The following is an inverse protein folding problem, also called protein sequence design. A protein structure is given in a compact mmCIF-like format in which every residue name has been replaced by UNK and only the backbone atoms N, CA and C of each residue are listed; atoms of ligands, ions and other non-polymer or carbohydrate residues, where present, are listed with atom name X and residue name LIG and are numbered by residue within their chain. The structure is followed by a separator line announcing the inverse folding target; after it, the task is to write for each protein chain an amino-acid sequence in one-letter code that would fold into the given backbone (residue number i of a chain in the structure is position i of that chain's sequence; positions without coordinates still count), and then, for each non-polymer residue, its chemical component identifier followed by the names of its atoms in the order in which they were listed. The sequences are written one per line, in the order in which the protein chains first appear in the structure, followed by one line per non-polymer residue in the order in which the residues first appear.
data_IF_911512409466
#
_entry.id   IF_911512409466
#
_cell.length_a   1.000
_cell.length_b   1.000
_cell.length_c   1.000
_cell.angle_alpha   90.00
_cell.angle_beta   90.00
_cell.angle_gamma   90.00
#
_symmetry.space_group_name_H-M   'P 1'
#
loop_
_entity.id
_entity.type
_entity.pdbx_description
1 polymer ?
#
# COMPACT_ATOMS: atom_id res chain seq x y z
N UNK A 1 -38.20 -31.34 15.61
CA UNK A 1 -36.55 -32.07 15.45
C UNK A 1 -36.08 -31.05 14.41
N UNK A 2 -34.88 -30.33 15.08
CA UNK A 2 -33.84 -29.26 14.60
C UNK A 2 -33.05 -29.78 14.17
N UNK A 3 -32.59 -29.70 12.77
CA UNK A 3 -31.46 -29.46 12.44
C UNK A 3 -31.40 -28.64 11.00
N UNK A 4 -30.77 -27.44 11.10
CA UNK A 4 -29.17 -26.83 10.64
C UNK A 4 -29.26 -26.81 9.89
N UNK A 5 -29.08 -25.27 8.89
CA UNK A 5 -28.19 -24.98 7.53
C UNK A 5 -27.11 -24.16 7.70
N UNK A 6 -25.90 -24.96 7.67
CA UNK A 6 -24.68 -24.57 7.87
C UNK A 6 -23.91 -23.41 6.49
N UNK A 7 -24.09 -22.32 7.14
CA UNK A 7 -23.35 -21.41 5.99
C UNK A 7 -22.28 -21.25 6.13
N UNK A 8 -21.23 -21.56 4.68
CA UNK A 8 -20.12 -21.39 4.64
C UNK A 8 -19.46 -20.23 4.72
N UNK A 9 -18.21 -20.19 5.84
CA UNK A 9 -17.29 -19.50 5.67
C UNK A 9 -17.00 -19.14 4.54
N UNK A 10 -16.35 -17.57 3.88
CA UNK A 10 -15.92 -16.99 2.91
C UNK A 10 -14.78 -16.69 3.76
N UNK A 11 -13.88 -17.23 3.74
CA UNK A 11 -12.35 -16.23 3.96
C UNK A 11 -11.87 -15.69 3.08
N UNK A 12 -11.74 -14.31 3.46
CA UNK A 12 -11.33 -13.22 2.53
C UNK A 12 -10.28 -12.83 3.27
N UNK A 13 -8.73 -13.17 2.74
CA UNK A 13 -7.72 -12.72 3.55
C UNK A 13 -7.69 -11.45 3.26
N UNK A 14 -7.73 -10.65 4.17
CA UNK A 14 -7.21 -9.15 4.86
C UNK A 14 -5.93 -8.80 5.14
N UNK A 15 -4.93 -8.46 3.72
CA UNK A 15 -3.44 -8.08 4.27
C UNK A 15 -3.79 -7.00 4.39
N UNK A 16 -2.38 -7.09 5.17
CA UNK A 16 -1.64 -6.18 6.14
C UNK A 16 -2.10 -4.73 6.98
N UNK A 17 -2.77 -5.67 7.63
CA UNK A 17 -3.04 -4.89 8.70
C UNK A 17 -1.91 -4.35 9.54
N UNK A 18 -1.35 -3.08 9.64
CA UNK A 18 -0.56 -2.78 10.90
C UNK A 18 -1.27 -3.33 12.52
N UNK A 19 -1.03 -3.83 13.19
CA UNK A 19 -1.42 -3.89 14.57
C UNK A 19 -2.17 -3.04 15.17
N UNK A 20 -3.37 -2.65 15.85
CA UNK A 20 -4.22 -1.95 16.03
C UNK A 20 -4.02 -1.62 18.02
N UNK A 21 -2.87 -0.67 18.30
CA UNK A 21 -2.45 -0.47 19.39
C UNK A 21 -3.61 -0.37 20.49
N UNK A 22 -3.85 -1.12 21.44
CA UNK A 22 -5.23 -0.90 22.62
C UNK A 22 -4.89 -0.18 23.62
N UNK A 23 -4.53 1.29 23.54
CA UNK A 23 -4.19 1.71 24.97
C UNK A 23 -5.34 1.47 25.95
N UNK A 24 -5.13 1.26 27.28
CA UNK A 24 -6.27 1.31 28.14
C UNK A 24 -5.23 2.65 29.28
N UNK A 25 -6.11 3.65 29.44
CA UNK A 25 -6.05 5.32 30.21
C UNK A 25 -6.99 5.05 31.22
N UNK A 26 -6.15 5.24 32.55
CA UNK A 26 -6.86 4.61 33.83
C UNK A 26 -7.32 6.57 34.01
N UNK A 27 -8.29 7.04 34.41
CA UNK A 27 -8.93 8.23 34.92
C UNK A 27 -9.21 7.75 36.12
N UNK A 28 -8.95 8.43 36.78
CA UNK A 28 -8.58 8.49 38.88
C UNK A 28 -10.54 8.58 38.59
N UNK A 29 -11.20 8.06 39.74
CA UNK A 29 -12.08 8.31 40.01
C UNK A 29 -12.61 9.81 40.36
N UNK A 30 -14.09 9.94 40.07
CA UNK A 30 -14.72 11.45 40.20
C UNK A 30 -14.71 12.65 38.99
N UNK A 31 -14.28 12.30 37.85
CA UNK A 31 -14.51 12.97 36.79
C UNK A 31 -15.37 12.84 35.77
N UNK A 32 -16.24 13.69 35.35
CA UNK A 32 -17.47 12.84 34.07
C UNK A 32 -16.84 12.50 33.02
N UNK A 33 -17.25 11.57 31.97
CA UNK A 33 -17.10 11.28 30.62
C UNK A 33 -15.96 12.98 29.76
N UNK A 34 -15.16 12.28 29.39
CA UNK A 34 -14.23 13.61 28.35
C UNK A 34 -15.13 13.73 27.36
N UNK A 35 -15.42 14.86 26.85
CA UNK A 35 -15.58 15.31 25.16
C UNK A 35 -15.23 15.17 24.24
N UNK A 36 -13.65 15.28 24.34
CA UNK A 36 -12.63 14.93 23.45
C UNK A 36 -11.44 14.71 24.09
N UNK A 37 -11.13 13.70 23.60
CA UNK A 37 -9.69 13.06 23.71
C UNK A 37 -8.59 13.27 22.06
N UNK A 38 -7.51 13.89 22.54
CA UNK A 38 -6.44 14.11 21.73
C UNK A 38 -5.42 13.21 22.06
N UNK A 39 -4.65 12.65 21.14
CA UNK A 39 -3.43 11.70 20.98
C UNK A 39 -2.62 12.49 20.42
N UNK A 40 -1.38 12.91 20.88
CA UNK A 40 -0.25 13.61 20.08
C UNK A 40 0.98 12.77 20.62
N UNK A 41 1.14 11.74 19.34
CA UNK A 41 2.03 11.04 19.06
C UNK A 41 3.60 10.93 19.07
N UNK A 42 3.62 12.67 18.49
CA UNK A 42 5.03 12.96 18.41
C UNK A 42 5.10 13.87 19.35
N UNK A 43 4.58 14.42 20.35
CA UNK A 43 4.76 14.75 21.39
C UNK A 43 4.39 13.91 22.66
N UNK A 44 4.43 12.67 22.58
CA UNK A 44 4.07 11.66 23.37
C UNK A 44 2.99 12.09 24.42
N UNK A 45 2.02 12.61 24.15
CA UNK A 45 1.33 12.96 25.21
C UNK A 45 -0.41 12.56 25.17
N UNK A 46 -1.25 12.98 25.93
CA UNK A 46 -2.80 12.58 25.93
C UNK A 46 -3.27 13.67 26.75
N UNK A 47 -4.24 14.25 25.66
CA UNK A 47 -5.21 14.96 26.21
C UNK A 47 -6.64 15.25 26.66
N UNK A 48 -7.05 15.04 27.34
CA UNK A 48 -8.78 14.85 28.24
C UNK A 48 -9.46 16.17 28.55
N UNK A 49 -10.52 16.40 27.29
CA UNK A 49 -11.14 17.79 27.71
C UNK A 49 -12.56 17.39 28.46
N UNK A 50 -12.93 18.25 29.33
CA UNK A 50 -14.30 17.74 29.94
C UNK A 50 -15.32 18.83 28.99
N UNK A 51 -16.60 18.32 29.86
CA UNK A 51 -17.46 19.51 29.47
C UNK A 51 -17.81 20.82 30.46
N UNK A 52 -17.10 20.87 31.36
CA UNK A 52 -16.60 21.26 32.38
C UNK A 52 -15.74 22.82 31.93
N UNK A 53 -15.22 22.38 30.96
CA UNK A 53 -13.84 23.03 30.29
C UNK A 53 -12.53 22.68 31.19
N UNK A 54 -12.52 21.59 31.90
CA UNK A 54 -11.44 20.96 32.50
C UNK A 54 -10.56 20.34 31.74
N UNK A 55 -9.13 20.38 31.71
CA UNK A 55 -8.26 20.00 30.84
C UNK A 55 -7.05 18.70 31.93
N UNK A 56 -7.48 17.33 31.18
CA UNK A 56 -6.11 16.62 31.85
C UNK A 56 -5.01 16.30 30.83
N UNK A 57 -3.83 16.32 31.21
CA UNK A 57 -3.09 16.10 30.16
C UNK A 57 -1.93 15.00 31.01
N UNK A 58 -1.77 13.88 29.99
CA UNK A 58 -1.07 12.92 30.59
C UNK A 58 0.26 12.96 29.41
N UNK A 59 1.05 13.13 30.22
CA UNK A 59 2.37 13.02 29.62
C UNK A 59 3.22 12.10 29.78
N UNK A 60 3.80 11.38 29.10
CA UNK A 60 4.73 10.15 28.97
C UNK A 60 5.92 10.84 29.51
N UNK A 61 6.15 9.92 30.78
CA UNK A 61 7.53 10.56 31.13
C UNK A 61 8.53 9.79 30.25
N UNK A 62 9.59 10.28 30.72
CA UNK A 62 11.23 9.69 29.61
C UNK A 62 12.17 8.89 30.25
N UNK A 63 11.97 9.02 31.64
CA UNK A 63 12.46 8.23 32.33
C UNK A 63 11.80 6.85 32.67
N UNK A 64 10.65 6.66 32.33
CA UNK A 64 9.58 5.54 33.18
C UNK A 64 9.98 5.17 31.44
N UNK A 65 10.64 3.25 31.93
CA UNK A 65 11.47 2.71 31.12
C UNK A 65 10.38 1.56 30.64
N UNK A 66 8.98 1.68 30.85
CA UNK A 66 7.80 0.63 29.85
C UNK A 66 6.40 1.54 30.04
N UNK A 67 6.03 1.65 28.58
CA UNK A 67 4.55 1.98 28.80
C UNK A 67 4.10 0.95 29.14
N UNK A 68 2.86 1.01 30.25
CA UNK A 68 2.57 -0.25 31.11
C UNK A 68 1.72 -1.10 29.85
N UNK A 69 1.69 -2.08 29.17
CA UNK A 69 1.04 -2.68 28.51
C UNK A 69 0.35 -3.58 29.25
N UNK A 70 -1.03 -3.73 29.86
CA UNK A 70 -1.95 -4.48 30.56
C UNK A 70 -2.15 -5.89 29.86
N UNK A 71 -2.34 -6.94 30.42
CA UNK A 71 -3.06 -7.93 29.76
C UNK A 71 -5.04 -7.73 29.10
N UNK A 72 -5.37 -8.68 28.68
CA UNK A 72 -6.93 -8.73 28.30
C UNK A 72 -7.79 -9.30 29.51
N UNK A 73 -7.31 -10.07 30.32
CA UNK A 73 -7.86 -10.54 31.63
C UNK A 73 -8.03 -8.85 32.42
N UNK A 74 -6.91 -8.43 32.52
CA UNK A 74 -6.67 -7.27 33.73
C UNK A 74 -7.80 -6.36 33.07
N UNK A 75 -8.03 -5.66 31.88
CA UNK A 75 -8.96 -4.91 31.43
C UNK A 75 -9.79 -5.40 31.92
N UNK A 76 -10.44 -7.08 31.67
CA UNK A 76 -11.58 -7.07 31.89
C UNK A 76 -11.64 -6.79 33.06
N UNK A 77 -11.19 -7.43 33.81
CA UNK A 77 -11.22 -7.24 35.79
C UNK A 77 -11.66 -5.50 35.98
N UNK A 78 -11.05 -4.64 35.13
CA UNK A 78 -10.71 -3.06 35.39
C UNK A 78 -12.16 -2.96 35.06
N UNK A 79 -13.01 -3.29 33.95
CA UNK A 79 -14.08 -2.83 33.39
C UNK A 79 -15.42 -3.32 34.33
N UNK A 80 -14.86 -4.45 34.76
CA UNK A 80 -16.20 -5.39 35.92
C UNK A 80 -16.08 -4.27 37.50
N UNK A 81 -15.14 -3.78 37.67
CA UNK A 81 -14.90 -2.63 38.36
C UNK A 81 -15.87 -1.30 38.50
N UNK A 82 -15.87 -1.02 37.28
CA UNK A 82 -16.55 0.23 36.90
C UNK A 82 -15.88 1.07 36.26
N UNK A 83 -14.26 0.77 35.84
CA UNK A 83 -13.39 1.67 35.21
C UNK A 83 -13.67 1.84 33.79
N UNK A 84 -13.78 3.34 33.07
CA UNK A 84 -14.04 3.58 31.95
C UNK A 84 -12.32 3.14 30.89
N UNK A 85 -13.19 2.83 29.56
CA UNK A 85 -12.01 2.93 28.94
C UNK A 85 -12.33 3.27 27.57
N UNK A 86 -11.46 3.86 26.76
CA UNK A 86 -11.36 4.18 25.61
C UNK A 86 -10.57 3.71 24.63
N UNK A 87 -11.11 3.80 22.80
CA UNK A 87 -10.88 2.74 22.32
C UNK A 87 -9.55 4.36 21.40
N UNK A 88 -8.75 4.17 21.11
CA UNK A 88 -8.08 5.10 19.90
C UNK A 88 -7.60 4.40 18.70
N UNK A 89 -8.61 5.11 17.19
CA UNK A 89 -7.73 4.61 16.43
C UNK A 89 -6.61 6.12 15.49
N UNK A 90 -5.47 5.30 15.38
CA UNK A 90 -4.88 6.15 14.66
C UNK A 90 -5.01 5.98 13.02
N UNK A 91 -5.74 7.04 12.27
CA UNK A 91 -6.32 7.31 11.45
C UNK A 91 -5.17 8.16 10.41
N UNK A 92 -4.02 7.35 9.99
CA UNK A 92 -3.04 7.71 9.26
C UNK A 92 -3.64 8.00 7.75
N UNK A 93 -3.63 9.54 7.58
CA UNK A 93 -4.69 9.42 6.50
C UNK A 93 -3.56 9.34 5.22
N UNK A 94 -2.84 8.40 4.83
CA UNK A 94 -2.47 8.02 3.68
C UNK A 94 -2.47 8.94 2.01
N UNK A 95 -1.71 10.54 3.14
CA UNK A 95 -1.37 11.11 1.60
C UNK A 95 -0.55 10.42 0.58
N UNK A 96 -1.35 10.05 -0.58
CA UNK A 96 -0.84 9.73 -1.87
C UNK A 96 1.02 10.26 -1.74
N UNK A 97 1.86 9.27 -1.41
CA UNK A 97 3.14 9.47 -1.54
C UNK A 97 3.42 9.50 -3.07
N UNK A 98 3.29 10.82 -2.98
CA UNK A 98 4.02 11.20 -4.59
C UNK A 98 4.98 11.03 -5.17
N UNK A 99 5.44 10.50 -5.99
CA UNK A 99 6.69 9.82 -6.03
C UNK A 99 7.88 11.33 -5.97
N UNK A 100 7.32 12.40 -6.36
CA UNK A 100 8.24 12.99 -6.42
C UNK A 100 8.47 14.45 -4.59
N UNK A 101 7.84 12.73 -3.65
CA UNK A 101 8.28 13.38 -2.91
C UNK A 101 9.20 12.69 -1.85
N UNK A 102 10.28 11.48 -2.63
CA UNK A 102 11.25 10.87 -2.36
C UNK A 102 12.45 11.88 -3.05
N UNK A 103 13.19 12.18 -2.17
CA UNK A 103 14.80 13.85 -2.75
C UNK A 103 15.01 12.56 -3.88
N UNK A 104 15.59 11.71 -3.31
CA UNK A 104 16.16 11.21 -4.77
C UNK A 104 15.86 11.16 -6.23
N UNK A 105 14.19 11.28 -6.12
CA UNK A 105 13.77 10.57 -7.47
C UNK A 105 13.51 11.96 -7.94
N UNK A 106 13.11 12.91 -7.05
CA UNK A 106 13.46 14.55 -7.81
C UNK A 106 14.60 14.87 -8.22
N UNK A 107 15.91 14.40 -8.11
CA UNK A 107 17.15 14.71 -8.61
C UNK A 107 17.32 14.25 -9.88
N UNK A 108 16.73 13.06 -10.41
CA UNK A 108 16.46 12.22 -11.53
C UNK A 108 14.87 12.18 -12.70
N UNK A 109 14.17 13.29 -12.47
CA UNK A 109 12.91 12.97 -13.15
C UNK A 109 12.62 12.88 -14.12
N UNK A 110 14.24 13.00 -15.39
CA UNK A 110 14.13 12.84 -16.67
C UNK A 110 14.34 11.49 -16.59
N UNK A 111 14.71 10.40 -15.91
CA UNK A 111 14.93 9.25 -15.85
C UNK A 111 13.59 8.52 -15.40
N UNK A 112 12.90 9.06 -14.90
CA UNK A 112 11.59 8.02 -15.10
C UNK A 112 10.35 8.70 -15.46
N UNK A 113 10.54 9.38 -16.71
CA UNK A 113 9.11 10.02 -17.56
C UNK A 113 7.76 8.93 -17.63
N UNK A 114 6.59 9.46 -17.63
CA UNK A 114 5.53 8.70 -17.34
C UNK A 114 5.27 7.97 -18.58
N UNK A 115 6.28 8.29 -19.61
CA UNK A 115 6.14 7.93 -20.77
C UNK A 115 7.60 7.31 -21.93
N UNK A 116 7.93 6.23 -22.35
CA UNK A 116 9.52 5.93 -22.95
C UNK A 116 9.43 7.28 -23.62
N UNK A 117 10.30 7.94 -23.82
CA UNK A 117 10.85 9.42 -25.34
C UNK A 117 11.46 8.36 -26.06
N UNK A 118 11.19 7.38 -26.31
CA UNK A 118 11.70 6.59 -28.17
C UNK A 118 12.70 5.52 -27.74
N UNK A 119 12.96 5.12 -28.66
CA UNK A 119 14.15 4.18 -28.90
C UNK A 119 15.41 5.65 -28.46
N UNK A 120 16.27 4.73 -27.13
CA UNK A 120 17.90 5.74 -27.13
C UNK A 120 18.84 6.19 -28.71
N UNK A 121 19.34 7.33 -28.03
CA UNK A 121 19.89 7.32 -29.78
C UNK A 121 21.21 6.26 -29.63
N UNK A 122 21.69 5.87 -31.13
CA UNK A 122 22.57 5.46 -31.21
C UNK A 122 23.58 4.96 -30.18
N UNK A 123 23.32 3.86 -29.64
CA UNK A 123 24.91 3.30 -28.72
C UNK A 123 25.81 3.04 -29.32
N UNK A 124 26.98 3.17 -28.47
CA UNK A 124 28.68 2.97 -29.34
C UNK A 124 28.46 1.22 -29.36
N UNK A 125 27.86 0.77 -28.59
CA UNK A 125 27.96 -0.44 -28.75
C UNK A 125 26.49 -1.09 -29.36
N UNK A 126 26.84 -1.79 -30.48
CA UNK A 126 26.16 -2.98 -31.10
C UNK A 126 25.54 -3.75 -30.48
N UNK A 127 24.42 -4.53 -30.50
CA UNK A 127 24.39 -5.85 -29.66
C UNK A 127 24.08 -6.96 -30.81
N UNK A 128 24.92 -7.94 -30.89
CA UNK A 128 24.19 -9.07 -31.57
C UNK A 128 23.65 -10.31 -31.22
N UNK A 129 22.71 -10.82 -31.58
CA UNK A 129 22.46 -12.42 -31.00
C UNK A 129 22.70 -13.12 -31.72
N UNK A 130 24.07 -13.84 -30.98
CA UNK A 130 24.44 -15.25 -31.90
C UNK A 130 23.62 -16.19 -31.97
N UNK A 131 23.56 -17.14 -32.97
CA UNK A 131 22.81 -18.57 -32.87
C UNK A 131 24.06 -19.15 -33.06
N UNK A 132 23.24 -20.79 -32.31
CA UNK A 132 24.18 -21.40 -32.21
C UNK A 132 24.09 -22.39 -33.42
N UNK A 133 25.30 -23.33 -33.50
CA UNK A 133 25.90 -23.63 -35.05
C UNK A 133 24.46 -24.49 -35.48
N UNK A 134 23.88 -24.75 -36.76
CA UNK A 134 22.92 -25.65 -36.92
C UNK A 134 21.72 -24.98 -37.08
N UNK A 135 21.71 -23.86 -36.56
CA UNK A 135 20.05 -22.90 -35.89
C UNK A 135 19.45 -22.55 -37.20
N UNK A 136 18.15 -23.10 -37.75
CA UNK A 136 17.89 -22.55 -38.99
C UNK A 136 16.48 -21.71 -38.86
N UNK A 137 15.94 -20.52 -39.44
CA UNK A 137 15.13 -20.07 -39.38
C UNK A 137 13.30 -20.04 -39.26
N UNK A 138 12.86 -19.86 -38.03
CA UNK A 138 11.41 -20.43 -37.39
C UNK A 138 10.29 -19.26 -38.02
N UNK A 139 9.51 -19.98 -38.40
CA UNK A 139 8.34 -19.00 -38.90
C UNK A 139 7.13 -19.64 -38.42
N UNK A 140 6.44 -19.13 -37.53
CA UNK A 140 5.41 -19.98 -36.98
C UNK A 140 3.91 -19.18 -37.30
N UNK A 141 2.59 -19.51 -37.57
CA UNK A 141 2.03 -18.54 -38.04
C UNK A 141 1.15 -18.07 -36.84
N UNK A 142 0.72 -16.97 -36.68
CA UNK A 142 0.13 -16.05 -36.03
C UNK A 142 -1.22 -16.84 -35.38
N UNK A 143 -1.51 -16.82 -33.40
CA UNK A 143 -2.42 -17.10 -33.09
C UNK A 143 -3.98 -16.76 -33.84
N UNK A 144 -4.82 -17.19 -33.80
CA UNK A 144 -5.97 -16.60 -33.72
C UNK A 144 -6.81 -15.77 -32.52
N UNK A 145 -7.01 -14.54 -33.02
CA UNK A 145 -7.44 -13.41 -32.11
C UNK A 145 -8.72 -12.97 -32.52
N UNK A 146 -9.72 -12.95 -31.44
CA UNK A 146 -11.07 -11.92 -31.95
C UNK A 146 -10.72 -11.07 -32.42
N UNK A 147 -11.94 -9.70 -33.02
CA UNK A 147 -11.43 -9.12 -33.50
C UNK A 147 -10.99 -7.99 -32.29
N UNK A 148 -11.87 -7.94 -31.39
CA UNK A 148 -11.25 -7.12 -30.65
C UNK A 148 -10.17 -6.83 -29.82
N UNK A 149 -9.74 -8.08 -30.19
CA UNK A 149 -7.79 -8.55 -29.85
C UNK A 149 -7.27 -7.55 -30.66
N UNK A 150 -7.23 -8.21 -32.11
CA UNK A 150 -6.65 -7.95 -33.10
C UNK A 150 -6.59 -6.03 -33.43
N UNK A 151 -8.20 -5.58 -32.81
CA UNK A 151 -7.70 -4.11 -32.71
C UNK A 151 -6.55 -3.83 -31.89
N UNK A 152 -6.98 -4.08 -30.68
CA UNK A 152 -6.18 -3.51 -29.80
C UNK A 152 -4.37 -3.62 -29.95
N UNK A 153 -3.82 -5.04 -31.11
CA UNK A 153 -2.96 -5.49 -31.29
C UNK A 153 -2.31 -4.53 -32.05
N UNK A 154 -3.51 -4.25 -33.14
CA UNK A 154 -2.68 -2.92 -34.27
C UNK A 154 -2.31 -1.35 -33.79
N UNK A 155 -3.45 -1.13 -33.11
CA UNK A 155 -2.75 -0.01 -31.89
C UNK A 155 -1.69 0.05 -31.06
N UNK A 156 -1.37 -1.35 -30.45
CA UNK A 156 -0.17 -1.34 -29.44
C UNK A 156 0.83 -1.32 -30.85
N UNK A 157 0.97 -1.77 -32.09
CA UNK A 157 1.70 -1.98 -32.94
C UNK A 157 2.17 -0.73 -33.79
N UNK A 158 1.12 0.12 -34.05
CA UNK A 158 0.94 1.55 -34.27
C UNK A 158 1.99 2.45 -33.31
N UNK A 159 1.65 2.44 -31.78
CA UNK A 159 2.44 2.83 -31.27
C UNK A 159 3.43 2.82 -30.69
N UNK A 160 3.93 1.64 -30.83
CA UNK A 160 5.48 1.24 -30.99
C UNK A 160 6.25 1.75 -32.36
N UNK A 161 5.77 1.59 -33.87
CA UNK A 161 6.01 1.98 -35.00
C UNK A 161 6.05 3.76 -34.87
N UNK A 162 5.26 4.28 -34.40
CA UNK A 162 5.49 6.04 -34.44
C UNK A 162 6.77 6.48 -33.36
N UNK A 163 6.65 5.52 -32.05
CA UNK A 163 7.81 5.89 -31.17
C UNK A 163 9.05 5.63 -31.88
N UNK A 164 8.87 4.38 -33.23
CA UNK A 164 10.57 3.99 -33.50
C UNK A 164 11.08 3.32 -32.99
N UNK A 165 10.21 2.34 -32.17
CA UNK A 165 10.69 0.64 -31.49
C UNK A 165 10.69 -0.21 -32.54
N UNK A 166 9.35 -0.17 -33.57
CA UNK A 166 9.40 -0.69 -34.21
C UNK A 166 9.42 -0.77 -35.80
N UNK A 167 9.57 -1.51 -36.87
CA UNK A 167 9.58 -1.25 -38.08
C UNK A 167 9.37 -2.43 -39.25
N UNK A 168 8.53 -2.01 -40.15
CA UNK A 168 7.99 -3.38 -41.15
C UNK A 168 9.54 -4.14 -41.75
N UNK A 169 9.70 -5.16 -41.64
CA UNK A 169 10.75 -5.92 -42.13
C UNK A 169 10.11 -7.42 -42.84
N UNK A 170 11.54 -7.60 -43.76
CA UNK A 170 11.29 -9.03 -44.24
C UNK A 170 12.27 -9.97 -43.64
N UNK A 171 12.09 -10.92 -42.71
CA UNK A 171 12.52 -11.66 -41.62
C UNK A 171 11.70 -13.21 -42.47
N UNK A 172 12.86 -14.14 -42.36
CA UNK A 172 12.89 -15.29 -42.70
C UNK A 172 12.63 -15.70 -41.26
N UNK A 173 12.34 -15.35 -40.14
CA UNK A 173 12.23 -15.22 -39.02
C UNK A 173 10.91 -14.94 -38.52
N UNK A 174 9.62 -15.48 -38.00
CA UNK A 174 8.57 -15.21 -37.53
C UNK A 174 7.79 -15.23 -36.46
N UNK A 175 7.28 -15.21 -35.23
CA UNK A 175 6.57 -15.64 -34.33
C UNK A 175 5.62 -14.47 -34.17
N UNK A 176 4.43 -14.60 -33.74
CA UNK A 176 3.02 -13.45 -33.12
C UNK A 176 1.91 -13.98 -32.35
#
# INVERSE_FOLDING_TARGET
MRNKNSPREQTARAEGRAPVRTYVIRVREKASSPDVITVNCGRKFIELKYENGDLIRVESNEQDRLSVVISSLLTRKYLRKGYEAYLAFVNTRETELRIESVPIVCEYLDVFPKELPGLPSIREIEFEIELASGTAPISIAPYRMAPTELKELKAQLQELMDKGFARPSYCLWGAL
#
